data_IF_688735189163
#
_entry.id   IF_688735189163
#
_cell.length_a   1.000
_cell.length_b   1.000
_cell.length_c   1.000
_cell.angle_alpha   90.00
_cell.angle_beta   90.00
_cell.angle_gamma   90.00
#
_symmetry.space_group_name_H-M   'P 1'
#
loop_
_entity.id
_entity.type
_entity.pdbx_description
1 polymer ?
#
# COMPACT_ATOMS: atom_id res chain seq x y z
N UNK A 1 0.47 -6.36 1.07
CA UNK A 1 -0.43 -7.29 0.82
C UNK A 1 -0.46 -7.85 2.36
N UNK A 2 -1.95 -7.90 2.62
CA UNK A 2 -1.86 -8.34 4.30
C UNK A 2 -1.82 -9.97 3.78
N UNK A 3 -0.84 -10.83 4.18
CA UNK A 3 -0.71 -12.07 3.93
C UNK A 3 -1.74 -12.87 5.25
N UNK A 4 -2.52 -13.19 4.94
CA UNK A 4 -3.20 -14.30 5.24
C UNK A 4 -2.07 -15.40 5.90
N UNK A 5 -2.15 -15.41 7.45
CA UNK A 5 -0.96 -16.94 7.60
C UNK A 5 -1.33 -17.75 6.20
N UNK A 6 -0.18 -18.23 5.92
CA UNK A 6 -0.13 -19.66 4.96
C UNK A 6 -0.67 -20.72 6.04
N UNK A 7 -1.73 -20.49 6.32
CA UNK A 7 -2.26 -21.53 6.65
C UNK A 7 -3.13 -22.91 5.26
N UNK A 8 -2.19 -23.43 5.42
CA UNK A 8 -3.03 -24.63 4.10
C UNK A 8 -3.86 -24.80 4.78
N UNK A 9 -5.26 -24.60 3.58
CA UNK A 9 -6.46 -24.91 3.68
C UNK A 9 -6.22 -26.65 3.88
N UNK A 10 -7.38 -27.35 5.26
CA UNK A 10 -7.14 -28.27 4.89
C UNK A 10 -7.92 -29.25 3.81
N UNK A 11 -7.28 -30.53 3.10
CA UNK A 11 -7.41 -30.80 1.89
C UNK A 11 -8.55 -31.79 2.80
N UNK A 12 -9.69 -31.49 2.58
CA UNK A 12 -10.96 -32.97 2.83
C UNK A 12 -10.57 -34.38 2.04
N UNK A 13 -10.36 -35.06 2.89
CA UNK A 13 -10.01 -36.39 3.06
C UNK A 13 -11.24 -37.43 3.32
N UNK A 14 -12.07 -37.33 2.75
CA UNK A 14 -13.75 -38.14 2.67
C UNK A 14 -14.82 -37.39 2.68
N UNK A 15 -15.86 -37.95 2.67
CA UNK A 15 -17.16 -37.40 2.68
C UNK A 15 -17.31 -36.52 3.41
N UNK A 16 -17.43 -36.78 5.33
CA UNK A 16 -17.52 -35.97 5.96
C UNK A 16 -16.40 -35.44 6.97
N UNK A 17 -16.52 -33.56 7.63
CA UNK A 17 -15.89 -33.53 8.54
C UNK A 17 -15.99 -33.48 9.57
N UNK A 18 -15.04 -34.35 10.83
CA UNK A 18 -15.71 -33.94 12.39
C UNK A 18 -16.06 -33.19 12.61
N UNK A 19 -17.02 -32.27 13.93
CA UNK A 19 -17.73 -31.16 14.32
C UNK A 19 -16.20 -30.28 15.02
N UNK A 20 -15.45 -30.94 15.22
CA UNK A 20 -13.99 -30.68 16.09
C UNK A 20 -13.25 -29.84 14.95
N UNK A 21 -13.00 -30.75 13.89
CA UNK A 21 -12.20 -30.30 12.74
C UNK A 21 -12.68 -29.07 12.40
N UNK A 22 -14.23 -28.97 11.68
CA UNK A 22 -14.59 -27.86 11.28
C UNK A 22 -14.97 -26.82 12.21
N UNK A 23 -15.12 -26.62 13.79
CA UNK A 23 -15.16 -25.58 14.43
C UNK A 23 -13.90 -25.21 14.45
N UNK A 24 -12.18 -25.91 14.24
CA UNK A 24 -11.13 -25.46 14.25
C UNK A 24 -10.85 -24.71 13.29
N UNK A 25 -11.26 -25.30 11.86
CA UNK A 25 -10.97 -24.42 10.73
C UNK A 25 -11.70 -22.83 11.02
N UNK A 26 -12.87 -23.00 11.54
CA UNK A 26 -13.66 -21.51 11.43
C UNK A 26 -13.01 -20.70 12.77
N UNK A 27 -12.56 -21.43 13.57
CA UNK A 27 -11.75 -20.38 14.58
C UNK A 27 -10.27 -20.05 13.73
N UNK A 28 -9.77 -21.15 13.01
CA UNK A 28 -8.49 -20.23 12.47
C UNK A 28 -9.16 -19.49 11.37
N UNK A 29 -9.71 -19.30 10.87
CA UNK A 29 -10.04 -18.53 9.64
C UNK A 29 -10.73 -16.78 10.06
N UNK A 30 -11.59 -17.24 11.32
CA UNK A 30 -11.97 -15.90 12.02
C UNK A 30 -10.64 -14.87 12.72
N UNK A 31 -9.80 -16.17 13.30
CA UNK A 31 -8.16 -15.61 13.95
C UNK A 31 -7.52 -14.43 12.91
N UNK A 32 -7.45 -15.01 11.90
CA UNK A 32 -6.97 -14.44 10.63
C UNK A 32 -7.27 -13.27 9.63
N UNK A 33 -8.52 -13.33 9.80
CA UNK A 33 -9.37 -12.71 8.96
C UNK A 33 -9.75 -11.34 10.07
N UNK A 34 -10.42 -11.32 10.98
CA UNK A 34 -10.85 -10.85 12.34
C UNK A 34 -9.46 -9.99 12.91
N UNK A 35 -8.16 -9.81 12.71
CA UNK A 35 -7.36 -9.02 13.20
C UNK A 35 -6.71 -8.00 12.18
N UNK A 36 -7.69 -8.35 11.02
CA UNK A 36 -7.42 -6.95 9.89
C UNK A 36 -8.65 -6.15 9.90
N UNK A 37 -8.47 -4.98 9.98
CA UNK A 37 -9.81 -4.18 9.68
C UNK A 37 -9.22 -3.34 8.24
N UNK A 38 -9.57 -3.53 7.21
CA UNK A 38 -9.40 -3.05 5.86
C UNK A 38 -10.36 -2.28 5.33
N UNK A 39 -10.87 -2.03 6.21
CA UNK A 39 -12.19 -0.82 6.12
C UNK A 39 -11.65 0.29 6.66
N UNK A 40 -10.82 0.29 7.86
CA UNK A 40 -10.60 1.53 8.72
C UNK A 40 -9.11 2.12 7.92
N UNK A 41 -8.02 1.31 7.40
CA UNK A 41 -7.40 1.61 6.28
C UNK A 41 -6.66 0.41 5.15
N UNK A 42 -7.70 0.80 4.04
CA UNK A 42 -6.55 0.15 2.79
C UNK A 42 -5.79 -0.12 2.83
N UNK A 43 -5.11 -1.04 2.07
CA UNK A 43 -3.87 -1.59 1.70
C UNK A 43 -3.82 -1.86 0.33
N UNK A 44 -2.45 -1.32 -0.18
CA UNK A 44 -2.19 -1.31 -1.71
C UNK A 44 -0.74 -1.44 -2.07
N UNK A 45 -0.64 -2.09 -2.66
CA UNK A 45 1.24 -2.01 -3.36
C UNK A 45 1.08 -1.00 -4.37
N UNK A 46 2.50 -0.51 -4.54
CA UNK A 46 2.84 0.05 -5.44
C UNK A 46 2.10 -0.02 -6.92
N UNK A 47 2.25 -1.19 -7.40
CA UNK A 47 1.59 -1.31 -8.71
C UNK A 47 0.16 -1.23 -8.68
N UNK A 48 -0.77 -1.08 -7.84
CA UNK A 48 -2.16 -0.98 -7.59
C UNK A 48 -2.06 0.11 -7.06
N UNK A 49 -1.44 1.23 -6.38
CA UNK A 49 -1.19 2.20 -6.13
C UNK A 49 -1.17 3.17 -7.75
N UNK A 50 0.01 2.76 -8.42
CA UNK A 50 -0.06 3.32 -9.86
C UNK A 50 -1.47 3.17 -10.86
N UNK A 51 -1.80 2.32 -10.72
CA UNK A 51 -3.29 2.00 -11.50
C UNK A 51 -4.80 1.95 -10.83
N UNK A 52 -4.96 2.45 -10.15
CA UNK A 52 -6.20 2.62 -9.35
C UNK A 52 -6.53 4.33 -9.10
N UNK A 53 -7.74 4.67 -8.98
CA UNK A 53 -8.32 5.72 -8.84
C UNK A 53 -8.20 6.19 -7.72
N UNK A 54 -7.91 7.28 -7.27
CA UNK A 54 -8.56 8.03 -5.44
C UNK A 54 -8.73 8.62 -5.47
N UNK A 55 -9.88 9.03 -4.45
CA UNK A 55 -10.11 10.59 -4.24
C UNK A 55 -9.56 10.99 -3.42
N UNK A 56 -8.96 12.19 -3.28
CA UNK A 56 -8.07 13.31 -2.58
C UNK A 56 -8.91 13.03 -1.45
N UNK A 57 -7.97 13.16 -0.28
CA UNK A 57 -7.60 13.06 0.99
C UNK A 57 -8.16 11.56 1.38
N UNK A 58 -8.25 10.41 0.77
CA UNK A 58 -7.90 9.15 0.86
C UNK A 58 -6.30 8.90 1.58
N UNK A 59 -6.91 8.05 2.33
CA UNK A 59 -5.83 7.34 3.65
C UNK A 59 -5.92 6.21 3.05
N UNK A 60 -3.86 5.48 2.49
CA UNK A 60 -4.30 4.09 2.83
C UNK A 60 -2.64 3.74 3.34
N UNK A 61 -2.58 2.51 3.42
CA UNK A 61 -1.68 1.84 3.81
C UNK A 61 -0.32 0.91 2.56
N UNK A 62 0.44 1.98 2.05
CA UNK A 62 1.41 1.27 1.06
C UNK A 62 2.18 0.43 1.54
N UNK A 63 1.75 -0.94 1.25
CA UNK A 63 2.68 -2.49 1.88
C UNK A 63 3.79 -2.70 1.08
N UNK A 64 4.44 -1.84 -0.44
CA UNK A 64 5.23 -1.87 -0.48
C UNK A 64 6.55 -1.08 0.22
N UNK A 65 6.34 -0.08 0.61
CA UNK A 65 6.79 0.79 1.43
C UNK A 65 6.81 0.57 3.00
N UNK A 66 5.47 -0.10 3.44
CA UNK A 66 5.14 -0.35 4.64
C UNK A 66 5.04 1.06 5.40
N UNK A 67 4.24 2.19 4.93
CA UNK A 67 4.22 3.07 5.12
C UNK A 67 2.89 3.91 5.11
N UNK A 68 2.37 4.67 5.99
CA UNK A 68 0.54 5.32 5.68
C UNK A 68 0.86 6.86 4.92
N UNK A 69 0.14 6.67 3.50
CA UNK A 69 0.09 7.80 2.93
C UNK A 69 -1.13 8.64 2.53
N UNK A 70 -1.66 9.54 2.34
CA UNK A 70 -2.79 10.50 1.82
C UNK A 70 -2.52 10.83 0.46
N UNK A 71 -3.71 10.57 -0.13
CA UNK A 71 -4.02 10.97 -1.81
C UNK A 71 -3.83 12.98 -1.59
N UNK A 72 -3.23 13.57 -2.54
CA UNK A 72 -3.16 14.80 -2.23
C UNK A 72 -3.98 15.75 -3.53
N UNK A 73 -4.62 14.50 -4.22
CA UNK A 73 -5.11 14.56 -5.47
C UNK A 73 -4.38 15.14 -6.73
N UNK A 74 -3.15 14.35 -6.45
CA UNK A 74 -2.33 14.34 -7.82
C UNK A 74 -0.87 13.20 -7.27
N UNK A 75 -0.88 13.02 -5.95
CA UNK A 75 -0.13 11.97 -5.51
C UNK A 75 -0.08 11.65 -3.88
N UNK A 76 0.35 10.57 -4.12
CA UNK A 76 0.05 9.56 -2.31
C UNK A 76 1.79 10.38 -1.61
N UNK A 77 1.26 11.56 -0.55
CA UNK A 77 2.04 11.84 0.27
C UNK A 77 2.36 11.21 1.60
N UNK A 78 3.50 10.94 2.16
CA UNK A 78 4.05 9.67 3.54
C UNK A 78 3.40 11.18 4.49
N UNK A 79 2.86 10.32 5.77
CA UNK A 79 2.37 10.86 6.92
C UNK A 79 3.09 10.93 7.85
N UNK A 80 4.56 10.38 7.96
CA UNK A 80 5.37 10.05 9.05
C UNK A 80 6.64 11.37 8.49
N UNK A 81 6.43 11.66 7.37
CA UNK A 81 7.29 12.90 7.55
C UNK A 81 6.98 14.19 7.14
N UNK A 82 7.23 14.88 7.85
CA UNK A 82 7.31 16.64 7.12
C UNK A 82 7.07 16.79 5.75
N UNK A 83 5.48 16.84 5.05
CA UNK A 83 5.82 17.45 3.97
C UNK A 83 5.96 18.97 3.64
N UNK A 84 6.99 19.25 2.91
CA UNK A 84 7.34 20.50 2.16
C UNK A 84 7.03 20.43 1.26
N UNK A 85 5.52 21.68 1.07
CA UNK A 85 4.90 21.77 -0.31
C UNK A 85 5.68 22.56 -0.72
N UNK A 86 6.55 22.42 -2.19
CA UNK A 86 7.05 23.18 -2.83
C UNK A 86 6.00 24.23 -3.31
N UNK A 87 5.58 25.49 -2.88
CA UNK A 87 4.91 26.77 -3.30
C UNK A 87 5.56 27.27 -4.11
N UNK A 88 5.80 27.54 -5.40
CA UNK A 88 6.51 28.18 -6.45
C UNK A 88 6.89 27.85 -7.87
N UNK A 89 7.28 28.68 -8.39
CA UNK A 89 6.98 28.54 -9.91
C UNK A 89 8.61 27.93 -9.54
N UNK A 90 8.86 26.91 -10.75
CA UNK A 90 10.08 26.39 -10.92
C UNK A 90 10.01 26.71 -12.53
N UNK A 91 11.48 27.37 -12.75
CA UNK A 91 12.07 27.47 -14.22
C UNK A 91 13.38 26.76 -13.94
N UNK A 92 13.49 25.80 -14.89
CA UNK A 92 14.42 25.22 -15.03
C UNK A 92 15.56 25.98 -16.31
N UNK A 93 16.62 26.71 -16.00
CA UNK A 93 17.06 27.47 -16.96
C UNK A 93 18.82 26.54 -16.72
N UNK A 94 19.42 26.33 -18.09
CA UNK A 94 20.69 26.02 -18.08
C UNK A 94 21.49 27.28 -18.98
N UNK A 95 22.69 27.02 -18.33
CA UNK A 95 23.76 28.34 -18.60
C UNK A 95 25.12 27.63 -19.43
N UNK A 96 24.79 28.34 -20.88
CA UNK A 96 25.16 27.99 -21.66
C UNK A 96 26.87 28.07 -21.52
N UNK A 97 28.06 26.79 -22.33
CA UNK A 97 29.43 27.13 -21.60
C UNK A 97 30.17 27.85 -22.44
N UNK A 98 31.00 29.03 -22.32
CA UNK A 98 31.87 30.23 -22.27
C UNK A 98 32.90 29.86 -22.95
N UNK A 99 33.19 29.36 -24.21
CA UNK A 99 35.02 29.36 -23.99
C UNK A 99 35.53 30.55 -24.95
N UNK A 100 36.58 30.92 -24.66
CA UNK A 100 37.56 31.95 -24.49
C UNK A 100 38.97 31.56 -25.30
N UNK A 101 39.23 31.76 -26.21
CA UNK A 101 40.18 31.51 -27.40
C UNK A 101 41.15 33.02 -27.35
N UNK A 102 42.39 32.34 -26.60
CA UNK A 102 43.57 33.76 -26.53
C UNK A 102 44.18 33.31 -27.86
N UNK A 103 44.82 34.17 -28.80
CA UNK A 103 45.65 34.37 -29.41
C UNK A 103 46.84 34.79 -29.47
#
# INVERSE_FOLDING_TARGET
MSSLLPTRLPLAAGEDVSVETFNRLVRVLELNLGRVDFTISPHFNSTEISQLQFATGAIIFNTTNSIHQAFDGVQFRDLYTHQTYPTGISMVGSVGTVTVTTS
#
